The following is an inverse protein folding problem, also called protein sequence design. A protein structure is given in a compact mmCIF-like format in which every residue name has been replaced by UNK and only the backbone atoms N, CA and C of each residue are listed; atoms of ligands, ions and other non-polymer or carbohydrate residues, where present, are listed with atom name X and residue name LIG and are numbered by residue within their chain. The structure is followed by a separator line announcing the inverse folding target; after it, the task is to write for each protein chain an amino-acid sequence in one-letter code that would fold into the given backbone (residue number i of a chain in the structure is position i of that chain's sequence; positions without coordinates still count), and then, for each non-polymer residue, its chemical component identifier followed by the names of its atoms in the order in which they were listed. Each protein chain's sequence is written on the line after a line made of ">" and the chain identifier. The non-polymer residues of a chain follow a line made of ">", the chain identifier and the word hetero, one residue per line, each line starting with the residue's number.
data_IF_422258700630
#
_entry.id   IF_422258700630
#
_cell.length_a   1.000
_cell.length_b   1.000
_cell.length_c   1.000
_cell.angle_alpha   90.00
_cell.angle_beta   90.00
_cell.angle_gamma   90.00
#
_symmetry.space_group_name_H-M   'P 1'
#
loop_
_entity.id
_entity.type
_entity.pdbx_description
1 polymer ?
#
# COMPACT_ATOMS: atom_id res chain seq x y z
N UNK A 1 6.17 -18.23 -11.88
CA UNK A 1 4.54 -18.49 -11.45
C UNK A 1 4.14 -17.01 -11.16
N UNK A 2 3.01 -17.05 -11.77
CA UNK A 2 2.23 -15.54 -10.86
C UNK A 2 1.71 -15.50 -9.90
N UNK A 3 1.93 -14.79 -9.26
CA UNK A 3 1.54 -14.26 -7.80
C UNK A 3 0.16 -13.30 -7.20
N UNK A 4 -0.43 -13.80 -6.55
CA UNK A 4 -1.68 -13.05 -6.46
C UNK A 4 -1.86 -12.23 -4.95
N UNK A 5 -1.76 -10.82 -5.15
CA UNK A 5 -1.70 -10.23 -3.92
C UNK A 5 -2.74 -9.77 -3.43
N UNK A 6 -3.56 -10.38 -2.33
CA UNK A 6 -5.08 -9.40 -1.95
C UNK A 6 -5.29 -8.75 -1.73
N UNK A 7 -5.92 -7.38 -1.50
CA UNK A 7 -6.23 -6.28 -1.05
C UNK A 7 -7.82 -6.06 0.20
N UNK A 8 -7.28 -6.16 1.07
CA UNK A 8 -8.76 -6.44 2.22
C UNK A 8 -9.22 -4.82 2.44
N UNK A 9 -8.43 -3.73 1.83
CA UNK A 9 -9.46 -2.50 2.02
C UNK A 9 -10.76 -2.33 2.68
N UNK A 10 -11.39 -2.80 1.76
CA UNK A 10 -12.60 -3.26 1.47
C UNK A 10 -13.48 -3.94 2.93
N UNK A 11 -12.26 -4.38 3.43
CA UNK A 11 -12.88 -5.00 4.50
C UNK A 11 -13.26 -4.64 5.74
N UNK A 12 -11.75 -3.38 5.70
CA UNK A 12 -11.95 -2.20 6.74
C UNK A 12 -12.83 -1.12 6.30
N UNK A 13 -13.36 -0.78 5.24
CA UNK A 13 -14.84 0.19 4.60
C UNK A 13 -15.86 -0.33 5.16
N UNK A 14 -16.37 -1.57 5.30
CA UNK A 14 -17.43 -2.52 6.03
C UNK A 14 -17.55 -2.10 7.39
N UNK A 15 -16.35 -2.51 8.19
CA UNK A 15 -16.09 -1.90 9.82
C UNK A 15 -16.26 -0.50 9.63
N UNK A 16 -15.59 0.49 9.51
CA UNK A 16 -16.00 1.84 9.54
C UNK A 16 -16.86 2.73 8.72
N UNK A 17 -17.57 2.00 8.11
CA UNK A 17 -19.10 2.19 8.14
C UNK A 17 -19.97 2.04 9.04
N UNK A 18 -19.55 1.19 10.34
CA UNK A 18 -19.89 1.40 11.94
C UNK A 18 -19.26 1.49 12.77
N UNK A 19 -18.19 1.93 12.73
CA UNK A 19 -17.28 2.19 13.86
C UNK A 19 -16.97 0.89 14.92
N UNK A 20 -17.02 -0.16 14.53
CA UNK A 20 -17.06 -1.48 15.47
C UNK A 20 -15.66 -2.10 15.27
N UNK A 21 -15.33 -3.28 15.69
CA UNK A 21 -14.09 -4.25 15.84
C UNK A 21 -14.45 -5.02 14.71
N UNK A 22 -15.74 -5.29 13.99
CA UNK A 22 -16.05 -6.09 13.36
C UNK A 22 -16.58 -5.71 11.78
N UNK A 23 -15.88 -6.25 10.33
CA UNK A 23 -15.37 -7.07 10.48
C UNK A 23 -13.89 -7.04 10.62
N UNK A 24 -12.70 -7.82 11.27
CA UNK A 24 -11.18 -7.67 11.04
C UNK A 24 -10.44 -7.90 10.01
N UNK A 25 -10.18 -6.70 9.72
CA UNK A 25 -9.28 -6.80 8.21
C UNK A 25 -7.92 -7.86 8.35
N UNK A 26 -7.48 -8.10 10.02
CA UNK A 26 -6.13 -9.35 9.42
C UNK A 26 -7.31 -10.31 9.46
N UNK A 27 -8.16 -10.68 10.40
CA UNK A 27 -8.88 -11.90 9.84
C UNK A 27 -9.12 -12.42 8.79
N UNK A 28 -9.64 -11.19 7.69
CA UNK A 28 -9.75 -11.41 5.93
C UNK A 28 -8.21 -11.48 5.96
N UNK A 29 -7.33 -10.87 5.65
CA UNK A 29 -5.75 -11.57 5.36
C UNK A 29 -6.05 -13.39 5.90
N UNK A 30 -5.51 -13.39 7.13
CA UNK A 30 -5.56 -14.75 7.79
C UNK A 30 -6.04 -15.85 6.67
N UNK A 31 -7.67 -15.26 6.35
CA UNK A 31 -8.36 -16.12 4.96
C UNK A 31 -8.15 -16.35 3.81
N UNK A 32 -7.66 -14.81 3.40
CA UNK A 32 -6.83 -14.81 1.99
C UNK A 32 -5.61 -15.76 1.93
N UNK A 33 -4.50 -15.68 3.23
CA UNK A 33 -3.43 -16.63 2.99
C UNK A 33 -3.63 -18.04 2.69
N UNK A 34 -5.18 -18.78 3.46
CA UNK A 34 -5.30 -20.23 3.60
C UNK A 34 -5.50 -20.28 2.12
N UNK A 35 -6.92 -19.57 1.77
CA UNK A 35 -7.26 -19.25 0.32
C UNK A 35 -5.95 -19.55 -1.07
N UNK A 36 -4.89 -19.28 -0.73
CA UNK A 36 -3.52 -19.66 -1.73
C UNK A 36 -3.15 -17.93 -1.94
N UNK A 37 -3.89 -16.73 -1.88
CA UNK A 37 -2.96 -15.72 -1.59
C UNK A 37 -1.55 -15.80 -1.44
N UNK A 38 -0.72 -15.41 -2.19
CA UNK A 38 0.88 -15.01 -2.34
C UNK A 38 0.97 -14.17 -1.26
N UNK A 39 0.34 -13.06 -0.76
CA UNK A 39 0.43 -12.11 -0.33
C UNK A 39 -0.51 -11.48 0.01
N UNK A 40 -0.15 -9.97 1.04
CA UNK A 40 -1.72 -9.54 1.50
C UNK A 40 -1.45 -7.88 1.05
N UNK A 41 -2.25 -7.08 0.35
CA UNK A 41 -1.94 -5.46 0.31
C UNK A 41 -2.91 -4.94 1.12
N UNK A 42 -2.65 -3.41 1.61
CA UNK A 42 -3.45 -3.09 2.52
C UNK A 42 -2.59 -1.18 1.95
N UNK A 43 -3.77 -0.27 1.71
CA UNK A 43 -3.62 1.05 1.81
C UNK A 43 -3.96 1.88 2.83
N UNK A 44 -2.75 2.20 3.30
CA UNK A 44 -2.84 3.12 4.42
C UNK A 44 -2.48 4.47 4.04
N UNK A 45 -4.39 4.71 3.60
CA UNK A 45 -4.52 6.43 3.51
C UNK A 45 -4.15 7.40 4.77
N UNK A 46 -3.60 8.84 4.41
CA UNK A 46 -3.55 9.69 5.16
C UNK A 46 -4.64 9.96 5.98
N UNK A 47 -5.92 9.74 5.46
CA UNK A 47 -6.61 10.45 6.03
C UNK A 47 -7.41 9.04 7.03
N UNK A 48 -6.95 8.21 6.77
CA UNK A 48 -6.91 6.77 7.25
C UNK A 48 -8.83 6.32 7.32
N UNK A 49 -8.88 6.62 5.87
CA UNK A 49 -10.79 6.08 5.82
C UNK A 49 -11.42 4.88 6.18
N UNK A 50 -10.13 3.62 5.67
CA UNK A 50 -10.59 2.53 6.01
C UNK A 50 -9.26 2.01 6.96
N UNK A 51 -8.38 1.79 6.66
CA UNK A 51 -7.37 0.93 7.52
C UNK A 51 -6.87 1.89 7.87
N UNK A 52 -6.67 1.56 9.39
CA UNK A 52 -5.71 1.77 10.17
C UNK A 52 -4.26 1.74 10.79
N UNK A 53 -3.68 2.69 11.57
CA UNK A 53 -2.01 2.44 11.74
C UNK A 53 -2.25 0.94 12.76
N UNK A 54 -3.10 0.85 13.31
CA UNK A 54 -3.39 -0.19 14.38
C UNK A 54 -3.26 -1.78 13.46
N UNK A 55 -4.10 -1.64 11.94
CA UNK A 55 -4.35 -2.55 11.17
C UNK A 55 -3.32 -2.87 10.62
N UNK A 56 -2.17 -2.22 9.78
CA UNK A 56 -1.10 -2.46 9.75
C UNK A 56 0.22 -3.36 10.33
N UNK A 57 0.32 -2.22 11.75
CA UNK A 57 0.98 -3.39 12.95
C UNK A 57 0.93 -4.78 12.95
N UNK A 58 -0.41 -4.63 13.06
CA UNK A 58 -1.05 -6.56 13.48
C UNK A 58 -0.67 -7.16 12.17
N UNK A 59 -0.94 -6.75 10.94
CA UNK A 59 -0.89 -7.32 9.18
C UNK A 59 0.54 -7.88 9.39
N UNK A 60 1.46 -7.04 9.68
CA UNK A 60 2.97 -7.36 9.89
C UNK A 60 3.55 -8.14 10.86
N UNK A 61 2.82 -7.86 12.11
CA UNK A 61 3.11 -9.30 13.23
C UNK A 61 2.73 -10.47 13.18
N UNK A 62 1.15 -10.17 12.52
CA UNK A 62 0.93 -11.69 12.11
C UNK A 62 0.64 -12.34 11.51
N UNK A 63 0.65 -11.83 10.09
CA UNK A 63 0.37 -12.58 8.94
C UNK A 63 1.68 -13.32 8.55
N UNK A 64 1.99 -14.83 7.96
CA UNK A 64 2.82 -15.21 7.51
C UNK A 64 3.42 -14.95 5.75
N UNK A 65 2.47 -14.26 4.88
CA UNK A 65 2.90 -14.31 3.58
C UNK A 65 3.72 -12.52 3.81
N UNK A 66 4.19 -12.20 2.28
CA UNK A 66 4.28 -10.92 1.98
C UNK A 66 3.22 -9.64 2.21
N UNK A 67 3.65 -8.51 3.57
CA UNK A 67 2.60 -7.51 2.79
C UNK A 67 3.18 -6.65 1.91
N UNK A 68 2.22 -6.14 1.41
CA UNK A 68 2.37 -4.85 0.06
C UNK A 68 1.58 -3.46 0.86
N UNK A 69 2.38 -2.63 0.93
CA UNK A 69 1.64 -1.27 2.07
C UNK A 69 1.81 -0.51 0.34
N UNK A 70 0.26 -0.16 0.35
CA UNK A 70 0.15 1.22 -0.39
C UNK A 70 -0.55 2.08 0.12
N UNK A 71 0.72 3.37 -0.18
CA UNK A 71 0.68 4.96 0.35
C UNK A 71 0.85 5.88 -0.75
N UNK A 72 0.29 6.95 0.08
CA UNK A 72 1.08 8.29 -0.99
C UNK A 72 2.61 8.57 -0.97
N UNK A 73 2.78 9.60 -1.60
CA UNK A 73 4.36 9.90 -1.17
C UNK A 73 4.59 11.38 -0.92
N UNK A 74 4.08 10.64 0.67
CA UNK A 74 4.23 12.10 2.11
C UNK A 74 4.99 11.39 2.83
N UNK A 75 6.31 12.40 3.68
CA UNK A 75 6.88 12.38 4.90
C UNK A 75 6.64 11.72 5.84
N UNK A 76 5.12 11.28 6.16
CA UNK A 76 4.46 10.82 7.14
C UNK A 76 4.13 9.23 6.96
N UNK A 77 3.22 9.17 5.52
CA UNK A 77 3.61 7.84 5.21
C UNK A 77 5.00 7.03 4.96
N UNK A 78 6.06 7.86 4.21
CA UNK A 78 7.22 7.35 4.07
C UNK A 78 7.78 6.69 5.27
N UNK A 79 7.82 7.68 6.43
CA UNK A 79 8.41 7.49 8.05
C UNK A 79 7.75 5.74 7.96
N UNK A 80 5.99 6.12 8.23
CA UNK A 80 5.60 4.62 8.56
C UNK A 80 5.99 3.55 8.40
N UNK A 81 6.11 3.38 6.72
CA UNK A 81 6.47 2.76 5.88
C UNK A 81 7.86 2.14 6.39
N UNK A 82 8.54 2.99 6.57
CA UNK A 82 10.29 2.25 6.87
C UNK A 82 10.26 2.21 8.56
N UNK A 83 9.69 2.22 8.89
CA UNK A 83 9.51 1.39 10.40
C UNK A 83 8.84 0.19 10.30
N UNK A 84 7.77 0.16 9.72
CA UNK A 84 6.71 -1.08 9.34
C UNK A 84 7.44 -1.88 8.85
N UNK A 85 8.54 -1.79 7.87
CA UNK A 85 8.99 -2.88 6.95
C UNK A 85 8.28 -3.74 6.26
N UNK A 86 7.57 -3.52 5.42
CA UNK A 86 6.79 -4.65 4.80
C UNK A 86 7.73 -5.08 3.62
N UNK A 87 7.47 -5.71 2.94
CA UNK A 87 7.82 -6.78 2.03
C UNK A 87 8.14 -5.78 0.49
N UNK A 88 6.88 -5.08 0.65
CA UNK A 88 6.66 -4.16 -0.58
C UNK A 88 6.15 -2.55 -0.24
N UNK A 89 6.42 -1.71 -0.81
CA UNK A 89 5.76 -0.08 -0.67
C UNK A 89 5.57 -0.18 -1.95
N UNK A 90 4.09 0.22 -2.47
CA UNK A 90 3.52 0.60 -3.13
C UNK A 90 2.69 2.27 -3.80
N UNK A 91 3.94 3.21 -4.10
CA UNK A 91 3.52 4.37 -4.44
C UNK A 91 2.37 4.78 -5.27
N UNK A 92 1.10 5.12 -4.64
CA UNK A 92 -0.18 5.53 -5.23
C UNK A 92 -0.98 6.97 -4.97
N UNK A 93 -1.38 7.57 -6.23
CA UNK A 93 -1.60 8.88 -5.86
C UNK A 93 -2.97 9.10 -5.05
N UNK A 94 -2.87 9.66 -4.45
CA UNK A 94 -3.69 10.33 -3.13
C UNK A 94 -4.58 11.40 -3.48
N UNK A 95 -5.84 12.10 -3.63
CA UNK A 95 -6.35 13.40 -3.74
C UNK A 95 -6.89 13.40 -2.36
N UNK A 96 -6.74 13.86 -1.46
CA UNK A 96 -7.80 13.95 -0.21
C UNK A 96 -9.63 14.10 -0.70
N UNK A 97 -10.15 14.07 -1.91
CA UNK A 97 -11.22 14.27 -2.02
C UNK A 97 -11.91 12.88 -2.90
N UNK A 98 -10.94 12.02 -3.91
CA UNK A 98 -11.22 11.07 -4.63
C UNK A 98 -11.82 10.17 -3.67
N UNK A 99 -12.75 9.49 -4.53
CA UNK A 99 -13.38 8.14 -3.76
C UNK A 99 -12.75 6.74 -4.31
N UNK A 100 -11.83 6.97 -5.48
CA UNK A 100 -11.16 5.48 -5.59
C UNK A 100 -9.72 6.32 -6.76
N UNK A 101 -8.86 5.53 -6.82
CA UNK A 101 -7.73 6.23 -7.93
C UNK A 101 -8.58 6.38 -8.98
N UNK A 102 -8.39 7.93 -9.76
CA UNK A 102 -8.84 8.31 -10.79
C UNK A 102 -8.04 7.99 -11.85
N UNK A 103 -6.45 7.44 -11.64
CA UNK A 103 -5.52 7.29 -12.12
C UNK A 103 -4.38 6.95 -12.01
N UNK A 104 -2.87 6.97 -12.43
CA UNK A 104 -1.63 6.29 -12.27
C UNK A 104 -1.50 7.58 -11.90
N UNK A 105 -0.10 7.55 -10.92
CA UNK A 105 1.02 8.42 -10.63
C UNK A 105 1.73 9.24 -11.40
N UNK A 106 1.85 10.48 -11.93
CA UNK A 106 2.25 11.21 -12.86
C UNK A 106 3.95 11.27 -12.34
N UNK A 107 4.84 10.52 -12.98
CA UNK A 107 6.37 10.16 -12.30
C UNK A 107 6.82 11.37 -12.72
N UNK A 108 6.98 11.87 -13.94
CA UNK A 108 7.60 13.35 -14.62
C UNK A 108 7.34 14.22 -13.38
N UNK A 109 6.10 14.37 -13.18
CA UNK A 109 6.03 15.51 -12.04
C UNK A 109 6.72 15.78 -10.86
N UNK A 110 7.01 14.62 -10.72
CA UNK A 110 7.49 14.04 -9.11
C UNK A 110 8.91 13.53 -9.24
N UNK A 111 9.60 13.29 -10.19
CA UNK A 111 10.78 12.21 -10.48
C UNK A 111 11.81 12.41 -9.16
N UNK A 112 11.87 13.74 -9.25
CA UNK A 112 13.42 13.84 -8.15
C UNK A 112 12.72 13.22 -6.93
N UNK A 113 11.29 14.00 -6.46
CA UNK A 113 10.76 13.89 -4.95
C UNK A 113 10.81 11.90 -4.88
N UNK A 114 10.19 11.16 -5.94
CA UNK A 114 10.13 9.55 -5.92
C UNK A 114 11.45 9.27 -6.08
N UNK A 115 12.23 9.78 -6.90
CA UNK A 115 13.27 8.51 -6.55
C UNK A 115 14.51 8.90 -5.22
N UNK A 116 14.02 10.09 -4.71
CA UNK A 116 14.48 10.57 -3.12
C UNK A 116 13.98 9.55 -2.05
N UNK A 117 12.48 9.39 -2.36
CA UNK A 117 11.60 8.16 -1.80
C UNK A 117 11.96 7.01 -1.77
N UNK A 118 12.01 6.48 -3.44
CA UNK A 118 12.47 5.24 -3.72
C UNK A 118 14.34 4.64 -2.89
N UNK A 119 14.80 5.98 -2.97
CA UNK A 119 16.26 5.47 -1.99
C UNK A 119 15.96 5.29 -0.86
N UNK A 120 15.16 6.29 -0.31
CA UNK A 120 14.86 5.68 1.25
C UNK A 120 14.24 4.44 1.44
N UNK A 121 13.37 3.70 0.43
CA UNK A 121 12.87 2.88 0.89
C UNK A 121 13.49 1.43 1.01
N UNK A 122 14.29 1.78 -0.53
CA UNK A 122 14.97 0.67 -0.76
C UNK A 122 16.44 0.38 0.18
N UNK A 123 16.66 1.43 0.71
CA UNK A 123 17.80 1.57 1.64
C UNK A 123 17.62 0.76 3.02
N UNK A 124 16.20 0.53 3.25
CA UNK A 124 15.49 -0.49 4.14
C UNK A 124 15.47 -1.74 3.96
N UNK A 125 15.73 -2.46 2.48
CA UNK A 125 15.70 -3.69 2.19
C UNK A 125 14.00 -3.68 1.70
N UNK A 126 12.85 -2.54 1.78
CA UNK A 126 11.86 -2.64 0.97
C UNK A 126 11.42 -2.52 -0.80
N UNK A 127 11.27 -3.56 -0.97
CA UNK A 127 11.15 -3.43 -2.47
C UNK A 127 9.75 -2.40 -3.18
N UNK A 128 10.30 -1.45 -4.01
CA UNK A 128 9.47 -0.18 -4.16
C UNK A 128 8.86 -0.66 -5.49
N UNK A 129 7.58 -0.03 -5.74
CA UNK A 129 6.40 0.09 -6.92
C UNK A 129 5.86 1.18 -6.85
N UNK A 130 5.50 1.71 -8.13
CA UNK A 130 5.10 2.95 -7.96
C UNK A 130 3.22 2.20 -8.87
N UNK A 131 2.63 2.88 -8.81
CA UNK A 131 1.05 2.60 -9.33
C UNK A 131 0.92 3.57 -10.52
N UNK A 132 1.75 3.32 -12.00
CA UNK A 132 1.21 4.00 -12.55
C UNK A 132 0.26 3.65 -13.78
N UNK A 133 -0.43 4.15 -14.67
CA UNK A 133 -0.91 3.76 -16.31
C UNK A 133 -0.38 3.57 -16.99
N UNK A 134 -0.63 3.14 -17.94
CA UNK A 134 0.58 1.71 -19.03
C UNK A 134 0.36 2.78 -20.24
N UNK A 135 1.16 3.65 -19.75
CA UNK A 135 1.67 5.09 -20.93
C UNK A 135 3.15 4.48 -21.01
N UNK A 136 3.92 4.40 -22.19
CA UNK A 136 5.31 4.46 -22.49
C UNK A 136 6.12 5.24 -21.40
N UNK A 137 5.53 6.49 -21.57
CA UNK A 137 7.08 7.35 -20.65
C UNK A 137 6.62 7.56 -19.85
N UNK A 138 5.63 7.10 -18.86
CA UNK A 138 5.23 7.00 -17.31
C UNK A 138 5.95 6.09 -16.80
N UNK A 139 6.43 4.54 -17.99
CA UNK A 139 6.88 3.46 -17.47
C UNK A 139 8.52 3.61 -17.88
N UNK A 140 8.78 4.45 -18.81
CA UNK A 140 10.21 5.17 -19.07
C UNK A 140 10.91 5.90 -17.62
N UNK A 141 10.36 6.90 -17.02
CA UNK A 141 10.48 7.86 -16.17
C UNK A 141 10.35 6.86 -14.41
N UNK A 142 9.40 5.70 -14.55
CA UNK A 142 9.81 4.54 -13.10
C UNK A 142 10.80 4.06 -13.24
N UNK A 143 11.66 3.87 -14.66
CA UNK A 143 13.26 3.01 -14.15
C UNK A 143 14.50 4.13 -13.79
N UNK A 144 14.12 5.01 -13.87
CA UNK A 144 15.16 6.06 -13.58
C UNK A 144 15.17 6.31 -11.69
#
# INVERSE_FOLDING_TARGET
>A
MIKLFVNIDHVATVREARKTYEPDPLEAALLAEKGGAYGITAHLREDRRHVQDYDIKRLKELINSPLNLEIAAVDEMIKITIDIKPFQASIVPEKRQEVTTEGGLNVFEQEDHLINVGYRVKEKGILFSLFIDPDPAQVEASKR
#
